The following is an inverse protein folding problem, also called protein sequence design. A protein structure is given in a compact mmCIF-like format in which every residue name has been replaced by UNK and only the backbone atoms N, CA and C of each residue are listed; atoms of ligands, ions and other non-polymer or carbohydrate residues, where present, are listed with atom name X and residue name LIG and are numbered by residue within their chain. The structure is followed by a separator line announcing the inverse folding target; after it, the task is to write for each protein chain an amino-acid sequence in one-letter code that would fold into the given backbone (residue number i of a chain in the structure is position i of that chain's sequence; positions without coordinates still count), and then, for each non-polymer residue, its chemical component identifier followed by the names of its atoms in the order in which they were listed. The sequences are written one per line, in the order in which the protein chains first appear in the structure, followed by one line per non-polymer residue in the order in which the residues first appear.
data_IF_188732088206
#
_entry.id   IF_188732088206
#
_cell.length_a   1.000
_cell.length_b   1.000
_cell.length_c   1.000
_cell.angle_alpha   90.00
_cell.angle_beta   90.00
_cell.angle_gamma   90.00
#
_symmetry.space_group_name_H-M   'P 1'
#
loop_
_entity.id
_entity.type
_entity.pdbx_description
1 polymer ?
#
# COMPACT_ATOMS: atom_id res chain seq x y z
N UNK A 1 -5.42 16.69 -22.94
CA UNK A 1 -5.39 15.52 -22.35
C UNK A 1 -4.96 15.05 -21.02
N UNK A 2 -5.80 14.59 -20.30
CA UNK A 2 -5.13 15.17 -18.79
C UNK A 2 -5.00 13.43 -18.67
N UNK A 3 -3.50 13.04 -18.25
CA UNK A 3 -3.43 11.50 -18.13
C UNK A 3 -3.87 11.13 -16.99
N UNK A 4 -5.38 10.09 -17.43
CA UNK A 4 -5.94 9.38 -15.74
C UNK A 4 -4.61 8.52 -15.21
N UNK A 5 -4.48 9.16 -14.07
CA UNK A 5 -3.71 8.33 -13.45
C UNK A 5 -4.09 7.91 -11.76
N UNK A 6 -3.68 6.33 -12.04
CA UNK A 6 -4.06 6.21 -10.29
C UNK A 6 -2.83 5.40 -9.74
N UNK A 7 -3.70 4.87 -8.57
CA UNK A 7 -2.86 4.32 -7.39
C UNK A 7 -3.20 3.74 -6.65
N UNK A 8 -2.45 2.85 -5.70
CA UNK A 8 -3.57 1.87 -4.52
C UNK A 8 -2.34 1.87 -3.77
N UNK A 9 -2.53 2.38 -2.19
CA UNK A 9 -1.87 1.90 -1.00
C UNK A 9 -2.79 0.82 -0.20
N UNK A 10 -1.45 0.34 0.27
CA UNK A 10 -1.50 -0.95 1.12
C UNK A 10 -1.22 -0.80 2.33
N UNK A 11 -2.51 -1.76 3.11
CA UNK A 11 -1.94 -1.67 4.84
C UNK A 11 -1.70 -0.64 5.66
N UNK A 12 -2.78 0.16 4.97
CA UNK A 12 -2.60 1.36 6.07
C UNK A 12 -3.09 1.06 6.96
N UNK A 13 -3.06 1.80 8.07
CA UNK A 13 -3.40 1.97 9.60
C UNK A 13 -4.57 3.15 9.76
N UNK A 14 -3.80 4.19 9.87
CA UNK A 14 -4.71 5.82 10.62
C UNK A 14 -4.36 6.37 9.71
N UNK A 15 -5.39 7.17 9.48
CA UNK A 15 -5.81 8.29 8.51
C UNK A 15 -5.19 9.32 7.92
N UNK A 16 -4.34 9.88 9.66
CA UNK A 16 -3.29 11.21 9.14
C UNK A 16 -2.22 10.62 9.09
N UNK A 17 -1.73 9.23 8.40
CA UNK A 17 -0.97 8.61 8.63
C UNK A 17 -0.90 8.27 6.81
N UNK A 18 -1.78 8.69 6.21
CA UNK A 18 -2.03 8.00 4.74
C UNK A 18 -0.28 8.12 4.13
N UNK A 19 -0.26 7.54 2.96
CA UNK A 19 0.57 6.84 2.56
C UNK A 19 0.64 7.88 1.14
N UNK A 20 1.32 8.46 0.97
CA UNK A 20 1.84 9.55 -0.06
C UNK A 20 1.17 8.95 -1.35
N UNK A 21 1.14 8.42 -2.30
CA UNK A 21 0.47 7.99 -3.49
C UNK A 21 1.15 9.09 -4.28
N UNK A 22 0.40 10.34 -4.28
CA UNK A 22 1.83 11.16 -5.48
C UNK A 22 3.10 11.35 -5.83
N UNK A 23 3.61 10.92 -5.01
CA UNK A 23 5.08 11.00 -4.48
C UNK A 23 5.79 9.66 -5.37
N UNK A 24 6.77 10.06 -6.67
CA UNK A 24 7.71 9.32 -7.51
C UNK A 24 8.69 9.80 -6.96
N UNK A 25 9.84 8.82 -7.51
CA UNK A 25 11.43 8.74 -7.85
C UNK A 25 12.43 10.32 -8.10
N UNK A 26 13.03 10.91 -7.47
CA UNK A 26 13.69 12.53 -7.58
C UNK A 26 12.50 13.15 -7.01
N UNK A 27 12.09 13.30 -5.80
CA UNK A 27 11.31 13.93 -5.10
C UNK A 27 10.34 14.90 -6.34
N UNK A 28 9.88 13.76 -7.10
CA UNK A 28 8.67 14.71 -8.10
C UNK A 28 7.52 14.24 -7.27
N UNK A 29 6.38 14.91 -7.95
CA UNK A 29 5.21 14.73 -7.47
C UNK A 29 3.75 14.51 -8.87
N UNK A 30 3.35 13.28 -8.97
CA UNK A 30 1.95 13.46 -9.77
C UNK A 30 0.60 13.05 -9.37
N UNK A 31 -0.35 14.24 -10.19
CA UNK A 31 -1.70 13.88 -9.07
C UNK A 31 -2.50 12.57 -9.40
N UNK A 32 -2.73 11.74 -8.27
CA UNK A 32 -3.54 10.57 -8.45
C UNK A 32 -4.88 11.10 -8.31
N UNK A 33 -5.60 10.94 -9.87
CA UNK A 33 -7.15 10.89 -9.86
C UNK A 33 -8.04 9.74 -9.01
N UNK A 34 -7.53 8.55 -9.20
CA UNK A 34 -8.07 7.53 -8.74
C UNK A 34 -7.27 6.99 -7.65
N UNK A 35 -7.76 6.68 -6.13
CA UNK A 35 -6.89 6.38 -5.43
C UNK A 35 -7.48 5.35 -4.38
N UNK A 36 -7.58 4.02 -4.61
CA UNK A 36 -7.37 3.00 -3.79
C UNK A 36 -6.84 3.09 -2.56
N UNK A 37 -7.53 2.88 -0.94
CA UNK A 37 -6.56 2.30 0.02
C UNK A 37 -6.96 1.23 0.96
N UNK A 38 -6.62 0.76 1.15
CA UNK A 38 -6.68 -1.03 1.59
C UNK A 38 -6.23 -0.44 3.17
N UNK A 39 -6.59 -1.52 4.03
CA UNK A 39 -6.31 -1.52 5.33
C UNK A 39 -6.59 -3.20 5.90
N UNK A 40 -6.02 -4.12 6.53
CA UNK A 40 -6.21 -5.02 7.25
C UNK A 40 -7.14 -5.01 8.14
N UNK A 41 -7.56 -3.37 8.74
CA UNK A 41 -8.71 -3.50 9.97
C UNK A 41 -9.92 -3.77 9.49
N UNK A 42 -10.70 -4.05 10.15
CA UNK A 42 -12.10 -4.17 10.20
C UNK A 42 -12.77 -2.77 10.00
N UNK A 43 -13.89 -2.48 9.50
CA UNK A 43 -14.56 -1.14 9.34
C UNK A 43 -14.80 -0.91 10.75
N UNK A 44 -15.44 -1.79 11.69
CA UNK A 44 -15.28 -1.10 13.27
C UNK A 44 -14.36 -0.82 14.06
N UNK A 45 -13.31 -1.91 13.76
CA UNK A 45 -11.93 -1.17 14.14
C UNK A 45 -11.54 0.28 13.72
N UNK A 46 -11.02 0.07 12.50
CA UNK A 46 -10.63 2.08 11.70
C UNK A 46 -11.27 2.40 12.27
N UNK A 47 -13.15 2.48 12.56
CA UNK A 47 -13.70 3.31 12.87
C UNK A 47 -13.23 4.20 14.22
N UNK A 48 -13.19 2.88 15.04
CA UNK A 48 -12.67 3.57 16.56
C UNK A 48 -11.48 4.09 16.57
N UNK A 49 -10.40 3.63 15.84
CA UNK A 49 -8.90 4.59 15.80
C UNK A 49 -9.32 5.55 14.90
N UNK A 50 -9.79 6.08 14.42
CA UNK A 50 -9.93 7.12 13.58
C UNK A 50 -11.57 7.80 13.66
N UNK A 51 -12.20 8.44 14.87
CA UNK A 51 -13.66 8.79 15.22
C UNK A 51 -13.85 9.80 14.52
N UNK A 52 -12.79 10.64 14.63
CA UNK A 52 -12.92 12.19 14.04
C UNK A 52 -13.25 12.41 12.28
N UNK A 53 -12.98 11.01 11.87
CA UNK A 53 -12.80 11.35 9.80
C UNK A 53 -14.48 10.58 9.73
N UNK A 54 -14.78 11.83 8.57
CA UNK A 54 -15.72 11.34 7.92
C UNK A 54 -16.16 10.32 6.67
N UNK A 55 -16.88 9.66 6.82
CA UNK A 55 -17.05 8.40 6.14
C UNK A 55 -18.68 7.63 6.16
N UNK A 56 -18.06 7.49 4.24
CA UNK A 56 -19.74 6.88 3.82
C UNK A 56 -19.42 5.95 3.43
N UNK A 57 -20.73 5.10 3.78
CA UNK A 57 -20.69 3.95 3.38
C UNK A 57 -20.96 3.39 1.88
N UNK A 58 -19.94 2.38 1.20
CA UNK A 58 -20.15 2.32 -0.25
C UNK A 58 -20.36 0.31 -0.12
N UNK A 59 -21.01 0.36 -1.23
CA UNK A 59 -21.03 -1.18 -1.42
C UNK A 59 -21.26 -1.71 -2.81
N UNK A 60 -20.50 -2.58 -2.82
CA UNK A 60 -21.05 -3.08 -4.25
C UNK A 60 -21.33 -4.42 -4.17
N UNK A 61 -22.78 -4.52 -4.75
CA UNK A 61 -23.01 -5.99 -4.87
C UNK A 61 -22.50 -6.61 -5.74
N UNK A 62 -21.85 -6.40 -6.80
CA UNK A 62 -21.59 -6.91 -7.85
C UNK A 62 -19.92 -8.16 -7.49
N UNK A 63 -19.72 -7.71 -6.70
CA UNK A 63 -18.32 -8.35 -5.96
C UNK A 63 -18.67 -9.99 -5.32
N UNK A 64 -17.99 -10.58 -6.34
CA UNK A 64 -17.45 -12.44 -5.60
C UNK A 64 -17.00 -12.41 -4.53
N UNK A 65 -16.56 -11.37 -3.95
CA UNK A 65 -15.90 -11.55 -2.26
C UNK A 65 -16.56 -10.45 -1.85
N UNK A 66 -17.30 -10.46 -0.44
CA UNK A 66 -17.64 -9.60 0.10
C UNK A 66 -16.97 -8.60 0.84
N UNK A 67 -16.55 -7.43 0.62
CA UNK A 67 -15.22 -7.08 1.56
C UNK A 67 -16.17 -5.68 1.69
N UNK A 68 -16.08 -4.61 2.95
CA UNK A 68 -16.54 -4.03 3.47
C UNK A 68 -15.48 -2.33 2.53
N UNK A 69 -16.58 -1.81 2.34
CA UNK A 69 -16.39 -0.41 1.73
C UNK A 69 -16.56 0.87 1.71
N UNK A 70 -16.12 2.12 2.28
CA UNK A 70 -16.37 3.49 2.19
C UNK A 70 -15.42 4.23 1.18
N UNK A 71 -16.09 5.58 1.32
CA UNK A 71 -15.48 6.35 0.79
C UNK A 71 -15.25 7.66 1.79
N UNK A 72 -13.65 7.90 2.21
CA UNK A 72 -13.31 9.05 3.22
C UNK A 72 -12.04 10.28 1.90
N UNK A 73 -12.33 10.90 2.29
CA UNK A 73 -11.76 12.26 1.21
C UNK A 73 -12.19 12.10 -0.22
N UNK A 74 -13.36 11.29 -0.50
CA UNK A 74 -13.38 11.46 -1.87
C UNK A 74 -12.47 10.18 -2.82
N UNK A 75 -11.83 9.12 -1.50
CA UNK A 75 -10.84 8.25 -2.01
C UNK A 75 -11.88 7.04 -1.48
N UNK A 76 -11.48 5.60 -2.51
CA UNK A 76 -12.40 4.47 -2.16
C UNK A 76 -11.40 3.71 -0.74
N UNK A 77 -11.77 3.39 0.36
CA UNK A 77 -11.46 2.46 1.13
C UNK A 77 -11.64 0.96 1.30
N UNK A 78 -11.22 -0.23 1.49
CA UNK A 78 -11.85 -1.35 1.90
C UNK A 78 -10.54 -1.60 2.46
N UNK A 79 -12.21 -2.04 3.30
CA UNK A 79 -11.52 -2.98 4.54
C UNK A 79 -11.31 -4.66 4.94
N UNK A 80 -10.14 -4.69 5.61
CA UNK A 80 -9.96 -6.31 6.09
C UNK A 80 -9.05 -6.69 4.56
N UNK A 81 -8.17 -5.88 3.84
CA UNK A 81 -7.56 -6.39 3.11
C UNK A 81 -6.16 -7.22 3.74
N UNK A 82 -5.31 -8.32 3.26
CA UNK A 82 -4.45 -9.27 3.82
C UNK A 82 -3.74 -8.28 2.09
N UNK A 83 -2.46 -7.74 2.35
CA UNK A 83 -1.78 -7.65 1.52
C UNK A 83 -1.15 -8.49 0.90
N UNK A 84 -0.50 -10.19 1.30
CA UNK A 84 -0.16 -11.14 1.21
C UNK A 84 -0.90 -12.05 0.39
N UNK A 85 -2.39 -11.76 0.66
CA UNK A 85 -3.46 -12.45 -0.32
C UNK A 85 -3.62 -11.84 -1.71
N UNK A 86 -3.33 -12.03 -2.58
CA UNK A 86 -3.91 -12.19 -4.19
C UNK A 86 -5.41 -12.03 -4.21
N UNK A 87 -6.11 -12.72 -3.84
CA UNK A 87 -7.71 -12.57 -4.23
C UNK A 87 -8.30 -10.98 -3.12
N UNK A 88 -7.73 -10.76 -1.99
CA UNK A 88 -8.01 -9.61 -1.56
C UNK A 88 -7.66 -8.69 -1.71
N UNK A 89 -6.58 -8.25 -2.76
CA UNK A 89 -6.20 -7.17 -3.86
C UNK A 89 -6.99 -7.13 -4.08
N UNK A 90 -7.27 -8.39 -5.50
CA UNK A 90 -7.89 -8.48 -6.85
C UNK A 90 -9.60 -7.89 -5.91
N UNK A 91 -10.42 -8.30 -5.38
CA UNK A 91 -11.46 -7.97 -4.94
C UNK A 91 -11.44 -6.08 -3.90
N UNK A 92 -10.63 -5.69 -3.65
CA UNK A 92 -10.60 -4.13 -3.43
C UNK A 92 -9.68 -3.58 -4.56
N UNK A 93 -9.15 -3.98 -5.69
CA UNK A 93 -8.77 -3.07 -6.78
C UNK A 93 -10.77 -3.31 -7.65
N UNK A 94 -11.16 -4.55 -7.91
CA UNK A 94 -12.74 -4.54 -8.24
C UNK A 94 -13.55 -3.68 -7.74
N UNK A 95 -13.64 -3.17 -6.22
CA UNK A 95 -14.37 -2.34 -5.77
C UNK A 95 -13.87 -0.68 -6.47
N UNK A 96 -13.21 -0.34 -6.72
CA UNK A 96 -12.49 0.93 -6.65
C UNK A 96 -12.53 0.78 -8.47
N UNK A 97 -12.10 0.00 -9.08
CA UNK A 97 -12.98 0.48 -10.59
C UNK A 97 -14.22 0.51 -10.92
N UNK A 98 -15.16 -0.64 -9.90
CA UNK A 98 -16.41 0.10 -9.88
C UNK A 98 -16.77 1.57 -9.84
N UNK A 99 -16.20 2.04 -8.54
CA UNK A 99 -16.36 3.39 -8.09
C UNK A 99 -15.83 4.33 -8.85
N UNK A 100 -14.94 4.19 -9.74
CA UNK A 100 -14.18 4.87 -10.40
C UNK A 100 -14.77 5.07 -11.48
N UNK A 101 -15.05 4.15 -12.36
CA UNK A 101 -15.48 3.24 -13.53
C UNK A 101 -14.21 3.60 -14.23
N UNK A 102 -12.76 3.25 -13.83
CA UNK A 102 -12.07 2.67 -14.07
C UNK A 102 -11.06 1.37 -14.44
N UNK A 103 -10.51 0.88 -15.30
CA UNK A 103 -10.11 -0.19 -15.17
C UNK A 103 -8.89 -0.76 -14.42
N UNK A 104 -8.45 -2.14 -14.22
CA UNK A 104 -7.98 -2.53 -12.80
C UNK A 104 -6.69 -1.86 -12.97
N UNK A 105 -6.00 -1.57 -14.72
CA UNK A 105 -4.64 -1.46 -14.56
C UNK A 105 -4.35 0.19 -14.30
N UNK A 106 -5.17 0.79 -14.01
CA UNK A 106 -4.86 2.37 -13.53
C UNK A 106 -4.66 2.01 -12.14
N UNK A 107 -5.25 1.55 -11.11
CA UNK A 107 -5.36 1.46 -9.90
C UNK A 107 -4.06 0.44 -9.52
N UNK A 108 -3.43 -0.90 -10.34
CA UNK A 108 -2.20 -1.43 -9.99
C UNK A 108 -1.18 -0.97 -10.43
N UNK A 109 -0.99 -0.25 -11.39
CA UNK A 109 0.32 0.28 -12.01
C UNK A 109 1.43 0.90 -11.14
N UNK A 110 0.30 2.01 -9.98
CA UNK A 110 1.33 2.09 -8.81
C UNK A 110 1.04 1.77 -7.76
N UNK A 111 1.14 0.62 -6.76
CA UNK A 111 0.88 0.49 -5.53
C UNK A 111 2.50 1.29 -4.68
N UNK A 112 1.65 1.38 -3.53
CA UNK A 112 2.39 1.78 -2.32
C UNK A 112 2.26 1.35 -1.05
N UNK A 113 3.18 1.32 -0.43
CA UNK A 113 3.44 0.59 1.11
C UNK A 113 4.34 1.55 2.14
N UNK A 114 3.82 1.53 3.15
CA UNK A 114 4.36 2.57 4.01
C UNK A 114 5.10 2.02 5.15
N UNK A 115 6.12 1.25 5.61
CA UNK A 115 6.74 0.12 6.72
C UNK A 115 5.77 -0.30 6.79
N UNK A 116 5.28 -1.82 6.08
CA UNK A 116 4.58 -2.95 6.61
C UNK A 116 5.82 -3.84 7.09
N UNK A 117 5.14 -4.07 8.37
CA UNK A 117 5.24 -4.69 9.51
C UNK A 117 4.93 -6.10 9.81
N UNK A 118 5.31 -7.15 10.03
CA UNK A 118 4.58 -8.11 10.59
C UNK A 118 4.08 -8.17 12.04
N UNK A 119 3.10 -8.44 12.48
CA UNK A 119 1.88 -8.47 13.67
C UNK A 119 3.20 -9.17 14.81
N UNK A 120 3.19 -8.58 15.81
CA UNK A 120 3.58 -9.72 17.07
C UNK A 120 4.73 -10.15 17.14
N UNK A 121 5.61 -9.68 16.09
CA UNK A 121 7.08 -9.49 16.35
C UNK A 121 7.59 -8.77 17.40
N UNK A 122 7.66 -7.85 17.99
CA UNK A 122 7.98 -6.83 18.79
C UNK A 122 9.00 -7.76 19.71
N UNK A 123 8.73 -8.62 20.19
CA UNK A 123 9.24 -9.36 21.25
C UNK A 123 9.82 -10.28 20.77
N UNK A 124 10.10 -10.70 19.30
CA UNK A 124 10.91 -11.47 19.07
C UNK A 124 12.45 -10.65 19.13
N UNK A 125 13.56 -12.08 18.64
CA UNK A 125 15.38 -11.63 18.12
C UNK A 125 15.43 -11.01 17.20
N UNK A 126 16.01 -10.28 16.59
CA UNK A 126 16.17 -9.75 15.44
C UNK A 126 16.01 -10.63 14.26
N UNK A 127 16.70 -11.50 13.93
CA UNK A 127 16.49 -12.71 12.64
C UNK A 127 15.25 -13.21 12.77
N UNK A 128 14.56 -12.89 13.97
CA UNK A 128 13.13 -13.46 13.16
C UNK A 128 12.37 -11.82 12.92
N UNK A 129 12.49 -11.16 13.62
CA UNK A 129 12.22 -10.13 13.11
C UNK A 129 12.44 -9.40 11.60
N UNK A 130 13.77 -9.88 11.68
CA UNK A 130 14.23 -9.68 10.03
C UNK A 130 13.85 -10.70 8.80
N UNK A 131 13.43 -11.90 9.36
CA UNK A 131 12.77 -12.96 8.47
C UNK A 131 11.42 -12.65 7.99
N UNK A 132 10.82 -12.26 9.05
CA UNK A 132 8.93 -12.27 9.25
C UNK A 132 9.13 -11.18 7.64
N UNK A 133 9.28 -9.98 8.07
CA UNK A 133 9.73 -8.87 7.73
C UNK A 133 9.91 -8.88 6.57
N UNK A 134 10.69 -10.00 5.67
CA UNK A 134 11.41 -10.44 4.55
C UNK A 134 10.12 -11.06 3.49
N UNK A 135 9.66 -12.40 4.62
CA UNK A 135 8.83 -12.82 4.25
C UNK A 135 7.32 -12.41 3.86
N UNK A 136 7.05 -11.18 4.26
CA UNK A 136 6.06 -10.47 4.25
C UNK A 136 6.09 -9.31 3.23
N UNK A 137 6.92 -8.72 2.39
CA UNK A 137 7.33 -8.03 1.77
C UNK A 137 7.58 -8.91 0.27
N UNK A 138 8.48 -9.66 0.75
CA UNK A 138 8.31 -11.20 -0.55
C UNK A 138 6.31 -12.08 -0.93
N UNK A 139 6.00 -11.88 -0.10
CA UNK A 139 4.40 -12.38 -0.22
C UNK A 139 3.58 -11.35 -0.45
N UNK A 140 3.37 -10.29 -0.44
CA UNK A 140 2.81 -9.28 -0.88
C UNK A 140 3.49 -8.77 -2.23
N UNK A 141 4.41 -8.77 -2.52
CA UNK A 141 5.14 -8.89 -3.57
C UNK A 141 4.11 -9.89 -4.92
N UNK A 142 4.77 -10.72 -4.41
CA UNK A 142 3.62 -12.09 -5.14
C UNK A 142 2.66 -11.91 -5.48
N UNK A 143 1.35 -11.14 -4.33
CA UNK A 143 -0.16 -11.42 -4.57
C UNK A 143 -0.03 -9.99 -5.59
N UNK A 144 0.86 -9.72 -5.08
CA UNK A 144 0.35 -7.89 -6.11
C UNK A 144 0.43 -8.57 -7.60
N UNK A 145 1.42 -9.74 -8.31
CA UNK A 145 1.56 -10.26 -9.60
C UNK A 145 0.53 -10.82 -10.06
N UNK A 146 0.03 -11.87 -8.98
CA UNK A 146 -0.98 -12.77 -9.31
C UNK A 146 -2.35 -12.01 -9.21
N UNK A 147 -2.67 -11.24 -8.31
CA UNK A 147 -3.35 -10.04 -8.58
C UNK A 147 -4.06 -8.95 -10.02
N UNK A 148 -2.50 -9.00 -10.60
CA UNK A 148 -2.55 -8.31 -11.88
C UNK A 148 -2.91 -9.53 -12.59
N UNK A 149 -2.53 -10.42 -12.71
CA UNK A 149 -2.48 -11.54 -13.44
C UNK A 149 -4.58 -11.93 -13.77
N UNK A 150 -5.00 -12.13 -12.58
CA UNK A 150 -5.86 -12.08 -12.63
C UNK A 150 -7.15 -11.42 -12.92
N UNK A 151 -6.47 -10.29 -12.69
CA UNK A 151 -7.55 -9.26 -13.32
C UNK A 151 -7.35 -8.35 -14.82
N UNK A 152 -5.94 -9.14 -15.66
CA UNK A 152 -5.63 -9.15 -16.80
C UNK A 152 -4.82 -7.86 -17.27
N UNK A 153 -4.26 -7.72 -16.24
CA UNK A 153 -2.89 -6.37 -16.33
C UNK A 153 -2.00 -7.10 -16.66
N UNK A 154 -1.16 -6.58 -17.93
CA UNK A 154 -0.18 -7.14 -18.43
C UNK A 154 1.01 -6.14 -18.37
N UNK A 155 0.55 -4.89 -18.11
CA UNK A 155 1.80 -3.56 -18.14
C UNK A 155 2.73 -3.93 -17.00
N UNK A 156 4.00 -3.64 -16.84
CA UNK A 156 4.51 -3.24 -15.83
C UNK A 156 4.18 -2.57 -14.46
N UNK A 157 4.05 -3.02 -13.33
CA UNK A 157 4.17 -2.10 -12.61
C UNK A 157 4.75 -1.64 -11.29
N UNK A 158 4.52 -0.38 -10.79
CA UNK A 158 5.83 -0.15 -9.65
C UNK A 158 4.96 -0.29 -8.48
N UNK A 159 5.79 -0.83 -7.72
CA UNK A 159 5.81 -1.39 -6.03
C UNK A 159 7.03 -0.14 -4.93
N UNK A 160 6.60 0.81 -4.77
CA UNK A 160 6.75 1.77 -4.05
C UNK A 160 6.96 1.59 -2.73
N UNK A 161 7.90 1.56 -1.88
CA UNK A 161 8.09 1.59 -0.25
C UNK A 161 8.71 2.25 0.18
N UNK A 162 7.86 2.74 1.23
CA UNK A 162 8.72 3.64 2.09
C UNK A 162 8.83 2.90 3.59
N UNK A 163 10.32 3.08 4.08
CA UNK A 163 10.94 2.40 4.35
C UNK A 163 12.10 3.75 5.42
N UNK A 164 11.66 3.31 6.82
CA UNK A 164 12.29 4.85 7.86
C UNK A 164 13.57 4.63 8.01
N UNK A 165 14.21 5.75 7.33
CA UNK A 165 15.76 5.54 7.49
C UNK A 165 16.83 5.62 8.47
N UNK A 166 16.35 6.10 9.83
CA UNK A 166 17.07 5.85 11.08
C UNK A 166 16.62 4.35 11.75
N UNK A 167 15.42 4.24 11.52
CA UNK A 167 15.31 2.66 12.59
C UNK A 167 14.34 1.73 11.34
N UNK A 168 14.79 1.34 10.45
CA UNK A 168 14.12 0.83 9.36
C UNK A 168 13.88 -0.96 9.80
N UNK A 169 12.54 -0.90 9.25
CA UNK A 169 11.95 -2.24 10.37
C UNK A 169 12.49 -3.49 9.71
N UNK A 170 13.38 -3.51 8.46
CA UNK A 170 13.98 -4.24 8.02
C UNK A 170 15.17 -3.71 7.15
N UNK A 171 16.84 -4.00 6.97
CA UNK A 171 17.94 -3.90 6.67
C UNK A 171 17.38 -3.54 5.15
N UNK A 172 18.19 -2.49 4.67
CA UNK A 172 17.83 -2.25 3.32
C UNK A 172 18.44 -3.52 1.92
N UNK A 173 19.53 -4.00 2.32
CA UNK A 173 20.36 -5.36 1.67
C UNK A 173 18.74 -6.25 1.68
N UNK A 174 18.37 -6.58 2.94
CA UNK A 174 17.61 -7.82 3.21
C UNK A 174 16.22 -7.23 2.43
N UNK A 175 16.07 -6.27 2.27
CA UNK A 175 14.35 -5.46 1.84
C UNK A 175 14.64 -5.69 0.29
N UNK A 176 15.51 -5.18 -0.05
CA UNK A 176 16.12 -5.24 -1.65
C UNK A 176 15.64 -6.66 -1.96
N UNK A 177 16.23 -7.82 -1.23
CA UNK A 177 16.22 -9.34 -1.93
C UNK A 177 15.08 -9.71 -1.27
N UNK A 178 14.26 -9.45 -0.30
CA UNK A 178 12.67 -9.90 -0.42
C UNK A 178 12.22 -9.33 -1.09
N UNK A 179 11.75 -8.28 -1.29
CA UNK A 179 11.41 -7.54 -2.98
C UNK A 179 11.75 -8.18 -4.16
N UNK A 180 13.18 -8.72 -4.51
CA UNK A 180 13.71 -9.45 -5.86
C UNK A 180 12.83 -11.04 -5.60
N UNK A 181 13.40 -11.93 -4.51
CA UNK A 181 12.36 -12.98 -4.19
C UNK A 181 10.96 -13.01 -4.20
N UNK A 182 10.33 -11.90 -4.16
CA UNK A 182 8.42 -11.82 -4.25
C UNK A 182 8.19 -11.97 -5.95
N UNK A 183 9.01 -11.63 -6.90
CA UNK A 183 9.14 -11.46 -8.07
C UNK A 183 9.49 -10.10 -8.87
N UNK A 184 10.11 -9.54 -8.22
CA UNK A 184 10.16 -8.11 -8.92
C UNK A 184 11.72 -8.26 -9.88
N UNK A 185 11.54 -7.48 -10.45
CA UNK A 185 12.96 -7.48 -11.66
C UNK A 185 13.78 -6.83 -11.62
N UNK A 186 13.81 -5.44 -10.57
CA UNK A 186 14.81 -4.51 -9.93
C UNK A 186 14.27 -3.99 -9.06
N UNK A 187 15.17 -3.60 -7.77
CA UNK A 187 14.79 -2.66 -7.11
C UNK A 187 15.98 -1.56 -6.97
N UNK A 188 15.08 -0.62 -6.84
CA UNK A 188 16.44 0.87 -6.64
C UNK A 188 15.76 1.48 -5.56
N UNK A 189 16.46 2.39 -4.88
CA UNK A 189 16.25 2.66 -4.00
C UNK A 189 16.60 4.95 -4.68
N UNK A 190 15.93 5.55 -4.11
CA UNK A 190 15.73 6.81 -4.94
C UNK A 190 16.72 7.67 -3.69
N UNK A 191 17.82 8.22 -4.65
CA UNK A 191 19.19 8.85 -4.12
C UNK A 191 18.47 9.98 -2.89
N UNK A 192 17.22 10.51 -3.34
CA UNK A 192 16.63 12.11 -2.77
C UNK A 192 15.86 10.95 -1.63
N UNK A 193 15.65 11.46 -0.35
CA UNK A 193 15.21 10.89 0.49
C UNK A 193 14.01 11.76 0.90
N UNK A 194 12.46 11.51 0.36
CA UNK A 194 11.56 12.34 0.23
C UNK A 194 11.55 12.58 2.50
N UNK A 195 10.51 13.74 2.66
CA UNK A 195 9.81 14.27 3.63
C UNK A 195 9.15 13.29 3.84
N UNK A 196 8.46 12.50 4.96
CA UNK A 196 6.96 12.01 5.18
C UNK A 196 6.34 12.43 6.34
N UNK A 197 5.30 12.53 6.19
CA UNK A 197 4.72 13.24 7.92
C UNK A 197 4.51 11.42 8.56
N UNK A 198 4.74 11.34 9.43
CA UNK A 198 4.77 10.31 10.72
C UNK A 198 3.70 10.83 11.68
N UNK A 199 2.58 11.12 12.09
CA UNK A 199 1.88 11.17 13.36
C UNK A 199 2.50 10.52 14.50
N UNK A 200 1.62 10.72 15.53
CA UNK A 200 1.90 9.38 17.02
C UNK A 200 0.42 8.91 16.76
N UNK A 201 0.41 7.62 17.73
CA UNK A 201 -1.24 7.25 17.63
C UNK A 201 -2.52 7.80 17.82
N UNK A 202 -2.44 8.44 18.13
CA UNK A 202 -3.53 9.79 18.50
C UNK A 202 -3.85 10.58 17.69
N UNK A 203 -3.08 11.00 16.66
CA UNK A 203 -3.23 11.44 15.26
C UNK A 203 -3.40 12.97 15.90
N UNK A 204 -2.62 13.53 16.71
CA UNK A 204 -2.42 14.86 17.34
C UNK A 204 -1.37 15.92 17.55
N UNK A 205 -0.10 14.67 16.72
CA UNK A 205 1.39 15.28 16.61
C UNK A 205 1.07 14.81 15.32
N UNK A 206 2.16 15.25 14.73
CA UNK A 206 3.61 14.80 13.75
C UNK A 206 4.68 15.13 13.61
N UNK A 207 5.81 14.29 13.05
CA UNK A 207 6.83 15.10 12.67
C UNK A 207 7.16 14.66 11.42
N UNK A 208 7.68 15.14 10.49
CA UNK A 208 8.67 15.43 9.42
C UNK A 208 9.52 14.57 9.35
N UNK A 209 9.46 13.54 8.80
CA UNK A 209 10.83 12.11 8.93
C UNK A 209 11.02 12.18 7.30
N UNK A 210 12.42 11.89 7.36
CA UNK A 210 13.40 11.50 6.07
C UNK A 210 13.30 10.13 6.18
N UNK A 211 13.02 9.51 4.69
CA UNK A 211 12.38 8.16 4.64
C UNK A 211 13.22 7.10 3.56
N UNK A 212 13.50 6.14 3.66
CA UNK A 212 14.28 5.61 2.26
C UNK A 212 12.99 5.83 1.50
N UNK A 213 13.18 5.78 0.42
CA UNK A 213 12.11 5.34 -0.93
C UNK A 213 12.61 4.61 -1.76
N UNK A 214 11.78 3.12 -2.02
CA UNK A 214 12.45 2.00 -2.76
C UNK A 214 11.32 1.95 -3.72
N UNK A 215 11.56 1.63 -5.01
CA UNK A 215 10.76 1.13 -6.04
C UNK A 215 11.24 -0.18 -6.48
N UNK A 216 10.29 -1.44 -6.44
CA UNK A 216 10.53 -2.32 -7.08
C UNK A 216 9.42 -2.53 -8.24
N UNK A 217 10.35 -3.15 -9.22
CA UNK A 217 9.65 -3.23 -10.63
C UNK A 217 9.49 -4.44 -10.78
N UNK A 218 7.67 -4.43 -11.18
CA UNK A 218 7.25 -6.24 -11.21
C UNK A 218 6.63 -5.61 -12.37
N UNK A 219 6.69 -7.41 -13.00
CA UNK A 219 6.24 -7.56 -14.35
C UNK A 219 5.24 -8.93 -14.89
N UNK A 220 3.74 -9.09 -14.30
CA UNK A 220 2.81 -9.91 -14.35
C UNK A 220 3.71 -11.04 -15.71
#
# INVERSE_FOLDING_TARGET
MEFKSGATSIAEDKYEFKTDVNLIFGNKTITRKYVLRTTLHSLPVWKARNANVNITAYEDRTASVVKKAAIIDREIWVFEIDSTCADDIVAAVKYASHYYDAPPELLLKNVYAKNLNAENIDDKNDEIKIRTNKDLYSNTCNAILQAAKTLGVSSQLNFYVFSKNNNPKIPQTELKEALLCGGARSVTTDDHKPKVYIGNNAGTDFIVQRTNFHLATLSP
#
